data_IF_605256833016
#
_entry.id   IF_605256833016
#
_cell.length_a   1.000
_cell.length_b   1.000
_cell.length_c   1.000
_cell.angle_alpha   90.00
_cell.angle_beta   90.00
_cell.angle_gamma   90.00
#
_symmetry.space_group_name_H-M   'P 1'
#
loop_
_entity.id
_entity.type
_entity.pdbx_description
1 polymer ?
#
# COMPACT_ATOMS: atom_id res chain seq x y z
N UNK A 1 -23.16 -24.23 8.71
CA UNK A 1 -23.10 -23.17 8.08
C UNK A 1 -21.62 -21.77 9.17
N UNK A 2 -21.20 -21.34 8.52
CA UNK A 2 -19.86 -20.95 8.71
C UNK A 2 -20.02 -19.27 8.88
N UNK A 3 -18.93 -18.63 9.27
CA UNK A 3 -19.34 -17.15 9.70
C UNK A 3 -17.88 -16.61 9.08
N UNK A 4 -17.66 -15.84 8.05
CA UNK A 4 -16.60 -15.59 7.38
C UNK A 4 -15.94 -14.45 8.70
N UNK A 5 -14.83 -14.69 9.06
CA UNK A 5 -14.31 -14.05 9.78
C UNK A 5 -13.56 -12.79 9.72
N UNK A 6 -13.59 -12.18 8.40
CA UNK A 6 -13.45 -10.76 8.16
C UNK A 6 -14.42 -10.04 8.25
N UNK A 7 -15.69 -10.58 7.18
CA UNK A 7 -16.67 -9.40 6.88
C UNK A 7 -18.16 -10.01 8.13
N UNK A 8 -17.66 -10.86 8.80
CA UNK A 8 -18.83 -11.55 9.94
C UNK A 8 -20.06 -11.96 9.39
N UNK A 9 -20.35 -12.45 7.90
CA UNK A 9 -21.15 -12.56 7.19
C UNK A 9 -21.14 -14.37 7.28
N UNK A 10 -22.31 -15.16 7.26
CA UNK A 10 -22.55 -16.52 6.87
C UNK A 10 -22.45 -16.49 6.00
N UNK A 11 -21.65 -18.00 5.67
CA UNK A 11 -21.25 -18.78 4.19
C UNK A 11 -21.44 -19.96 4.30
N UNK A 12 -21.82 -20.36 2.97
CA UNK A 12 -22.06 -21.38 2.57
C UNK A 12 -20.76 -22.21 2.17
N UNK A 13 -20.01 -21.57 1.15
CA UNK A 13 -19.03 -22.31 1.05
C UNK A 13 -17.35 -21.58 1.52
N UNK A 14 -16.67 -21.98 2.92
CA UNK A 14 -15.79 -21.47 3.92
C UNK A 14 -14.75 -21.72 2.96
N UNK A 15 -13.69 -20.92 2.71
CA UNK A 15 -11.94 -21.12 2.45
C UNK A 15 -11.45 -20.82 4.13
N UNK A 16 -10.64 -21.93 4.05
CA UNK A 16 -9.74 -21.95 5.64
C UNK A 16 -8.86 -20.89 5.45
N UNK A 17 -8.52 -20.09 6.56
CA UNK A 17 -7.75 -19.41 7.21
C UNK A 17 -6.41 -20.02 7.47
N UNK A 18 -5.43 -20.74 5.79
CA UNK A 18 -4.68 -21.22 6.37
C UNK A 18 -2.87 -20.35 7.13
N UNK A 19 -1.73 -21.25 6.47
CA UNK A 19 -0.72 -20.48 7.01
C UNK A 19 -0.61 -19.65 6.26
N UNK A 20 -0.13 -19.33 5.05
CA UNK A 20 0.00 -18.51 3.87
C UNK A 20 -0.84 -16.82 4.19
N UNK A 21 -2.33 -17.18 4.70
CA UNK A 21 -3.55 -15.98 4.52
C UNK A 21 -3.10 -15.82 6.12
N UNK A 22 -2.55 -16.62 7.05
CA UNK A 22 -1.60 -16.06 8.30
C UNK A 22 -1.03 -14.99 8.15
N UNK A 23 0.13 -15.10 7.39
CA UNK A 23 1.17 -14.43 7.00
C UNK A 23 0.95 -13.36 6.26
N UNK A 24 0.00 -12.97 5.40
CA UNK A 24 -0.44 -12.27 4.77
C UNK A 24 -1.28 -11.18 5.69
N UNK A 25 -1.94 -12.12 6.49
CA UNK A 25 -2.71 -10.94 7.66
C UNK A 25 -1.68 -10.04 8.39
N UNK A 26 -0.86 -10.95 8.70
CA UNK A 26 0.59 -10.07 9.47
C UNK A 26 1.08 -9.11 8.86
N UNK A 27 1.50 -9.37 7.49
CA UNK A 27 2.36 -8.59 6.69
C UNK A 27 1.30 -7.24 6.39
N UNK A 28 0.34 -7.59 6.38
CA UNK A 28 -0.63 -6.17 6.19
C UNK A 28 -1.54 -5.32 7.37
N UNK A 29 -0.63 -6.04 8.89
CA UNK A 29 -0.63 -5.54 9.88
C UNK A 29 -2.31 -5.81 10.39
N UNK A 30 -3.29 -6.59 9.87
CA UNK A 30 -4.58 -6.83 10.14
C UNK A 30 -5.03 -6.87 11.58
N UNK A 31 -5.62 -5.93 12.20
CA UNK A 31 -5.31 -6.49 13.62
C UNK A 31 -6.89 -7.51 14.01
N UNK A 32 -6.58 -8.48 13.27
CA UNK A 32 -7.86 -9.76 13.15
C UNK A 32 -7.33 -10.57 14.68
N UNK A 33 -8.29 -11.06 15.23
CA UNK A 33 -8.63 -11.90 16.43
C UNK A 33 -8.53 -13.38 15.78
N UNK A 34 -8.27 -13.95 15.56
CA UNK A 34 -8.12 -15.43 14.80
C UNK A 34 -8.59 -16.81 15.71
N UNK A 35 -7.96 -16.31 17.27
CA UNK A 35 -7.97 -17.32 18.10
C UNK A 35 -9.49 -17.50 18.68
N UNK A 36 -10.62 -16.35 18.42
CA UNK A 36 -11.53 -16.52 18.87
C UNK A 36 -12.13 -17.65 18.48
N UNK A 37 -12.10 -18.23 17.15
CA UNK A 37 -12.54 -19.59 16.41
C UNK A 37 -11.59 -20.60 16.72
N UNK A 38 -11.67 -21.67 16.57
CA UNK A 38 -11.00 -22.86 16.79
C UNK A 38 -10.52 -22.75 15.37
N UNK A 39 -11.30 -22.95 14.40
CA UNK A 39 -11.09 -23.11 12.59
C UNK A 39 -11.59 -22.08 11.65
N UNK A 40 -10.46 -20.82 12.29
CA UNK A 40 -11.25 -19.89 11.72
C UNK A 40 -11.18 -19.99 9.69
N UNK A 41 -12.75 -19.49 8.95
CA UNK A 41 -12.47 -19.33 7.57
C UNK A 41 -13.10 -18.03 7.90
N UNK A 42 -13.05 -17.58 6.15
CA UNK A 42 -13.22 -16.82 5.01
C UNK A 42 -14.07 -16.93 3.82
N UNK A 43 -14.79 -16.16 3.80
CA UNK A 43 -15.65 -15.77 2.16
C UNK A 43 -14.79 -15.53 1.02
N UNK A 44 -14.68 -15.95 -0.52
CA UNK A 44 -14.37 -15.98 -1.37
C UNK A 44 -13.49 -14.81 -1.50
N UNK A 45 -15.14 -13.78 -1.50
CA UNK A 45 -14.89 -11.97 -1.68
C UNK A 45 -13.58 -11.10 -0.74
N UNK A 46 -13.79 -12.07 0.65
CA UNK A 46 -12.55 -11.41 1.71
C UNK A 46 -10.95 -12.35 0.72
N UNK A 47 -10.95 -13.43 0.64
CA UNK A 47 -9.86 -13.88 0.22
C UNK A 47 -9.36 -12.90 -1.22
N UNK A 48 -10.09 -12.64 -1.70
CA UNK A 48 -9.81 -11.79 -3.43
C UNK A 48 -9.42 -10.57 -2.69
N UNK A 49 -10.06 -9.67 -1.50
CA UNK A 49 -9.98 -8.38 -0.99
C UNK A 49 -8.64 -8.82 0.09
N UNK A 50 -8.13 -9.54 0.56
CA UNK A 50 -7.03 -9.74 1.22
C UNK A 50 -6.10 -9.56 0.04
N UNK A 51 -6.18 -10.98 -1.24
CA UNK A 51 -4.73 -10.63 -2.30
C UNK A 51 -4.71 -9.63 -2.27
N UNK A 52 -5.89 -8.87 -2.91
CA UNK A 52 -5.27 -7.50 -3.49
C UNK A 52 -4.64 -6.31 -2.88
N UNK A 53 -5.02 -6.32 -1.65
CA UNK A 53 -4.31 -5.57 -0.15
C UNK A 53 -2.78 -6.21 -0.33
N UNK A 54 -2.64 -7.39 -0.43
CA UNK A 54 -1.43 -7.90 -0.35
C UNK A 54 0.08 -7.37 -1.55
N UNK A 55 -1.39 -7.38 -2.72
CA UNK A 55 -0.27 -6.78 -3.72
C UNK A 55 -0.39 -5.60 -3.99
N UNK A 56 -0.89 -4.79 -3.97
CA UNK A 56 -0.34 -3.92 -3.20
C UNK A 56 0.06 -3.15 -2.24
N UNK A 57 0.32 -3.57 -1.29
CA UNK A 57 1.22 -3.17 -0.31
C UNK A 57 2.52 -3.90 -0.78
N UNK A 58 2.59 -5.10 -1.56
CA UNK A 58 3.94 -5.56 -2.25
C UNK A 58 4.62 -4.47 -3.08
N UNK A 59 3.50 -3.79 -4.04
CA UNK A 59 4.20 -3.01 -5.41
C UNK A 59 4.31 -1.90 -4.30
N UNK A 60 4.28 -1.61 -3.17
CA UNK A 60 4.56 -0.30 -2.13
C UNK A 60 6.04 -0.20 -1.95
N UNK A 61 5.76 -1.63 -1.07
CA UNK A 61 7.86 -1.83 -0.68
C UNK A 61 8.45 -1.89 -1.68
N UNK A 62 8.58 -2.42 -2.85
CA UNK A 62 9.17 -2.52 -4.47
C UNK A 62 9.27 -0.81 -4.34
N UNK A 63 8.23 -0.04 -4.68
CA UNK A 63 8.90 1.36 -4.95
C UNK A 63 9.29 1.61 -3.82
N UNK A 64 9.23 1.62 -2.45
CA UNK A 64 10.09 1.70 -1.32
C UNK A 64 11.51 2.05 -1.60
N UNK A 65 11.97 0.55 -1.99
CA UNK A 65 13.29 -0.19 -2.43
C UNK A 65 13.86 0.80 -3.57
N UNK A 66 13.11 1.12 -4.33
CA UNK A 66 13.43 1.57 -5.53
C UNK A 66 13.97 3.17 -5.22
N UNK A 67 12.89 3.57 -4.44
CA UNK A 67 13.54 5.24 -4.40
C UNK A 67 14.64 5.25 -3.47
N UNK A 68 14.79 4.18 -2.26
CA UNK A 68 15.93 4.22 -1.09
C UNK A 68 17.26 4.78 -1.28
N UNK A 69 17.62 4.41 -2.74
CA UNK A 69 18.82 5.19 -3.51
C UNK A 69 18.99 6.75 -3.62
N UNK A 70 17.66 7.64 -3.93
CA UNK A 70 17.84 8.04 -4.02
C UNK A 70 17.73 9.15 -3.01
N UNK A 71 17.19 8.51 -1.73
CA UNK A 71 16.77 9.16 -0.58
C UNK A 71 18.17 8.97 0.33
N UNK A 72 18.92 8.08 0.14
CA UNK A 72 20.07 8.21 1.45
C UNK A 72 21.54 8.74 0.74
N UNK A 73 21.88 9.24 1.49
CA UNK A 73 23.46 10.37 1.72
C UNK A 73 23.04 11.49 0.87
N UNK A 74 21.27 11.69 0.26
CA UNK A 74 21.05 13.48 -0.08
C UNK A 74 21.03 14.58 1.11
N UNK A 75 21.23 15.69 1.03
CA UNK A 75 20.54 16.44 1.96
C UNK A 75 19.28 16.64 1.04
N UNK A 76 18.70 16.80 0.07
CA UNK A 76 17.53 17.10 -0.17
C UNK A 76 16.40 16.86 0.44
N UNK A 77 15.32 17.90 0.69
CA UNK A 77 14.35 17.86 1.32
C UNK A 77 13.21 17.08 0.40
N UNK A 78 13.36 17.37 -1.04
CA UNK A 78 12.40 16.57 -2.20
C UNK A 78 12.65 15.62 -2.57
N UNK A 79 12.51 14.76 -3.20
CA UNK A 79 12.44 14.33 -4.44
C UNK A 79 12.05 14.46 -5.73
N UNK A 80 12.14 14.48 -6.63
CA UNK A 80 11.99 14.61 -8.46
C UNK A 80 11.31 13.34 -8.82
N UNK A 81 10.59 12.89 -8.49
CA UNK A 81 10.14 11.59 -9.19
C UNK A 81 10.05 11.25 -10.59
N UNK A 82 9.76 12.16 -11.27
CA UNK A 82 9.73 12.33 -12.73
C UNK A 82 11.50 11.87 -12.83
N UNK A 83 12.26 12.42 -12.42
CA UNK A 83 13.99 12.10 -13.17
C UNK A 83 14.28 10.55 -12.34
N UNK A 84 13.39 10.18 -11.11
CA UNK A 84 13.44 8.65 -10.55
C UNK A 84 12.65 7.49 -11.54
N UNK A 85 11.79 8.01 -12.22
CA UNK A 85 11.01 7.22 -12.96
C UNK A 85 11.78 6.87 -14.31
N UNK A 86 12.34 7.90 -14.97
CA UNK A 86 13.13 7.88 -16.40
C UNK A 86 14.69 7.04 -16.33
N UNK A 87 15.10 7.10 -14.89
CA UNK A 87 16.48 6.27 -14.39
C UNK A 87 15.70 4.90 -14.03
N UNK A 88 14.68 4.59 -13.89
CA UNK A 88 14.19 3.29 -13.54
C UNK A 88 13.73 2.40 -15.07
N UNK A 89 13.08 3.10 -15.55
CA UNK A 89 12.08 2.45 -17.14
C UNK A 89 13.20 2.81 -18.05
N UNK A 90 14.87 2.69 -18.03
CA UNK A 90 15.34 3.33 -19.10
C UNK A 90 14.62 4.36 -20.03
N UNK A 91 14.51 5.67 -20.28
CA UNK A 91 13.83 6.60 -20.96
C UNK A 91 13.04 5.58 -22.02
N UNK A 92 11.97 5.14 -21.17
CA UNK A 92 10.68 4.90 -22.56
C UNK A 92 10.29 6.16 -23.11
N UNK A 93 10.07 6.02 -24.39
CA UNK A 93 9.28 7.45 -25.15
C UNK A 93 8.19 8.17 -24.66
N UNK A 94 8.74 9.38 -23.92
CA UNK A 94 8.09 10.32 -23.20
C UNK A 94 7.04 11.40 -24.02
N UNK A 95 6.39 10.77 -25.33
CA UNK A 95 5.86 11.21 -26.15
C UNK A 95 4.31 11.63 -25.31
N UNK A 96 3.34 10.68 -24.08
CA UNK A 96 2.30 11.09 -24.04
C UNK A 96 2.22 11.98 -22.57
N UNK A 97 3.25 12.54 -22.53
CA UNK A 97 3.07 12.81 -20.49
C UNK A 97 2.22 14.22 -20.10
N UNK A 98 1.42 14.94 -21.36
CA UNK A 98 1.17 15.93 -20.73
C UNK A 98 -0.31 15.70 -20.05
N UNK A 99 0.12 15.88 -18.58
CA UNK A 99 -1.40 15.47 -17.95
C UNK A 99 -1.08 14.75 -16.72
N UNK A 100 -0.02 13.73 -16.71
CA UNK A 100 0.24 12.89 -16.18
C UNK A 100 1.35 13.14 -15.12
N UNK A 101 1.09 12.27 -13.88
CA UNK A 101 2.26 12.79 -12.17
C UNK A 101 2.46 11.26 -12.08
N UNK A 102 3.42 11.04 -11.52
CA UNK A 102 4.22 9.82 -11.22
C UNK A 102 3.78 9.42 -9.92
N UNK A 103 3.11 8.40 -9.42
CA UNK A 103 2.09 7.88 -8.07
C UNK A 103 3.59 7.57 -7.51
N UNK A 104 3.85 8.16 -6.32
CA UNK A 104 4.80 7.74 -5.40
C UNK A 104 4.82 6.39 -4.67
N UNK A 105 3.58 5.64 -4.78
CA UNK A 105 3.12 4.55 -4.01
C UNK A 105 3.28 3.18 -5.28
N UNK A 106 3.22 3.04 -6.54
CA UNK A 106 3.23 2.53 -7.47
C UNK A 106 4.45 2.91 -8.68
N UNK A 107 4.88 4.06 -8.61
CA UNK A 107 5.96 4.07 -9.24
C UNK A 107 5.40 4.21 -11.16
N UNK A 108 4.39 4.27 -11.04
CA UNK A 108 3.45 4.65 -12.58
C UNK A 108 2.31 5.69 -12.44
N UNK A 109 3.07 6.02 -13.77
CA UNK A 109 2.31 7.16 -14.55
C UNK A 109 0.58 6.93 -13.78
N UNK A 110 -0.01 7.62 -13.61
CA UNK A 110 -1.07 8.38 -13.81
C UNK A 110 -1.95 9.94 -14.19
N UNK A 111 -3.42 9.50 -14.28
CA UNK A 111 -3.94 10.94 -14.28
C UNK A 111 -3.76 11.91 -13.34
N UNK A 112 -2.80 13.33 -13.66
CA UNK A 112 -2.69 14.17 -12.17
C UNK A 112 -4.18 14.50 -11.27
N UNK A 113 -5.31 14.18 -11.95
CA UNK A 113 -6.68 14.12 -11.25
C UNK A 113 -6.36 12.77 -10.03
N UNK A 114 -5.80 11.89 -10.55
CA UNK A 114 -5.49 10.70 -9.62
C UNK A 114 -4.75 10.75 -8.26
N UNK A 115 -3.87 11.94 -8.36
CA UNK A 115 -2.37 11.70 -7.95
C UNK A 115 -2.89 13.39 -6.88
N UNK A 116 -2.36 13.19 -5.57
CA UNK A 116 -2.90 14.40 -4.61
C UNK A 116 -1.31 14.57 -3.93
N UNK A 117 -0.55 15.82 -4.10
CA UNK A 117 0.39 16.26 -3.57
C UNK A 117 0.68 15.98 -2.30
N UNK A 118 1.74 15.11 -1.89
CA UNK A 118 2.59 14.84 -0.67
C UNK A 118 2.28 15.70 -0.13
N UNK A 119 2.75 17.27 -0.34
CA UNK A 119 3.11 18.18 0.88
C UNK A 119 1.36 19.10 1.36
N UNK A 120 0.38 18.87 0.60
CA UNK A 120 -1.01 18.78 1.14
C UNK A 120 -1.41 17.72 1.96
N UNK A 121 -0.83 17.09 2.24
CA UNK A 121 -1.67 15.80 3.16
C UNK A 121 -1.35 16.13 4.82
N UNK A 122 -0.19 17.29 4.80
CA UNK A 122 0.05 17.87 6.17
C UNK A 122 -1.47 18.22 6.72
N UNK A 123 -1.82 19.16 5.74
CA UNK A 123 -3.08 19.88 5.87
C UNK A 123 -4.66 18.81 5.73
N UNK A 124 -4.45 17.81 5.76
CA UNK A 124 -5.84 16.99 5.79
C UNK A 124 -5.42 15.76 7.34
N UNK A 125 -6.31 16.18 8.17
CA UNK A 125 -6.33 16.14 9.69
C UNK A 125 -7.12 14.30 9.28
N UNK A 126 -7.82 13.76 8.38
CA UNK A 126 -7.87 12.13 8.30
C UNK A 126 -7.07 11.77 7.90
N UNK A 127 -6.03 11.78 6.63
CA UNK A 127 -5.06 10.99 6.44
C UNK A 127 -3.96 11.39 7.54
N UNK A 128 -3.62 12.37 8.16
CA UNK A 128 -2.34 12.10 8.68
C UNK A 128 -2.83 11.63 10.03
N UNK A 129 -3.79 11.23 10.34
CA UNK A 129 -4.74 10.12 11.68
C UNK A 129 -4.53 8.89 10.95
N UNK A 130 -4.27 8.64 9.30
CA UNK A 130 -4.56 7.06 9.16
C UNK A 130 -2.66 6.80 8.86
N UNK A 131 -2.15 7.78 8.61
CA UNK A 131 -0.76 7.58 8.21
C UNK A 131 -0.27 7.27 9.88
N UNK A 132 -0.48 8.32 10.90
CA UNK A 132 -0.18 7.57 12.56
C UNK A 132 -0.55 6.44 12.68
N UNK A 133 -2.12 5.76 12.79
CA UNK A 133 -2.19 4.87 13.03
C UNK A 133 -2.12 3.19 12.64
N UNK A 134 -1.43 3.28 10.82
CA UNK A 134 -0.78 2.51 10.03
C UNK A 134 0.57 2.63 9.76
N UNK A 135 1.08 3.97 9.79
CA UNK A 135 2.56 3.67 8.99
C UNK A 135 2.93 4.44 10.32
N UNK A 136 3.00 4.88 11.56
CA UNK A 136 3.79 5.88 12.19
C UNK A 136 5.22 6.00 11.71
N UNK A 137 5.75 4.99 11.42
CA UNK A 137 7.44 5.17 10.86
C UNK A 137 7.77 6.30 9.97
N UNK A 138 6.42 6.54 8.88
CA UNK A 138 6.75 7.77 8.30
C UNK A 138 6.01 8.67 8.96
N UNK A 139 5.47 9.07 9.97
CA UNK A 139 5.14 10.46 10.64
C UNK A 139 5.90 10.74 12.11
N UNK A 140 7.17 9.77 12.56
CA UNK A 140 8.46 10.28 13.09
C UNK A 140 9.71 10.07 12.56
N UNK A 141 9.47 9.04 11.04
CA UNK A 141 10.91 9.76 10.21
C UNK A 141 10.85 11.45 9.75
N UNK A 142 11.60 12.35 10.30
CA UNK A 142 11.75 13.57 9.42
C UNK A 142 11.78 13.51 7.86
N UNK A 143 11.17 13.18 7.14
CA UNK A 143 11.08 13.49 5.86
C UNK A 143 10.77 14.78 5.12
N UNK A 144 11.81 15.64 6.06
CA UNK A 144 11.30 17.08 5.71
C UNK A 144 12.57 17.49 5.28
#
# INVERSE_FOLDING_TARGET
MDICRFCLKTIEKPLPINKMSKEIIGLLMLKLDLRITPEPVMCHGCAETLQMAFDFKSACIYTDDCLYPFIEGKSQTRLDLWEIYLKVNDNEDVESVNGCEVCRFCMKLGDSRLCTPLDVIEENVEIKKLLENYWPDVVSCSWR
#
